data_IF_715975463336
#
_entry.id   IF_715975463336
#
_cell.length_a   1.000
_cell.length_b   1.000
_cell.length_c   1.000
_cell.angle_alpha   90.00
_cell.angle_beta   90.00
_cell.angle_gamma   90.00
#
_symmetry.space_group_name_H-M   'P 1'
#
loop_
_entity.id
_entity.type
_entity.pdbx_description
1 polymer ?
#
# COMPACT_ATOMS: atom_id res chain seq x y z
N UNK A 1 13.99 -31.95 4.39
CA UNK A 1 13.74 -31.22 4.22
C UNK A 1 12.51 -31.09 3.26
N UNK A 2 11.19 -31.22 3.67
CA UNK A 2 10.01 -31.02 2.73
C UNK A 2 9.72 -29.58 2.17
N UNK A 3 10.06 -29.45 0.64
CA UNK A 3 9.88 -28.49 0.05
C UNK A 3 8.23 -27.86 0.81
N UNK A 4 8.14 -26.90 0.84
CA UNK A 4 7.05 -25.87 0.75
C UNK A 4 6.90 -25.26 -0.27
N UNK A 5 6.32 -25.36 -1.15
CA UNK A 5 5.65 -24.58 -2.55
C UNK A 5 4.97 -23.45 -1.86
N UNK A 6 5.44 -22.46 -2.56
CA UNK A 6 5.58 -20.98 -2.34
C UNK A 6 4.05 -20.67 -2.50
N UNK A 7 3.19 -20.42 -1.98
CA UNK A 7 2.07 -19.81 -3.04
C UNK A 7 2.03 -18.64 -3.82
N UNK A 8 1.96 -19.21 -5.23
CA UNK A 8 1.91 -18.19 -6.41
C UNK A 8 0.77 -17.54 -6.97
N UNK A 9 0.86 -16.32 -5.91
CA UNK A 9 -0.51 -15.35 -6.14
C UNK A 9 -0.97 -15.41 -7.55
N UNK A 10 -1.81 -15.93 -7.87
CA UNK A 10 -2.77 -15.54 -9.41
C UNK A 10 -3.48 -14.72 -8.98
N UNK A 11 -2.42 -13.12 -9.59
CA UNK A 11 -3.18 -12.28 -9.63
C UNK A 11 -3.88 -12.38 -11.04
N UNK A 12 -5.34 -12.67 -11.70
CA UNK A 12 -5.43 -13.05 -12.94
C UNK A 12 -4.86 -12.29 -14.19
N UNK A 13 -4.38 -13.44 -14.83
CA UNK A 13 -3.22 -12.89 -16.11
C UNK A 13 -4.14 -11.86 -16.68
N UNK A 14 -3.99 -10.68 -16.54
CA UNK A 14 -4.00 -9.53 -17.48
C UNK A 14 -3.00 -9.19 -18.44
N UNK A 15 -3.24 -10.19 -19.20
CA UNK A 15 -2.46 -10.46 -20.84
C UNK A 15 -2.29 -9.19 -21.14
N UNK A 16 -0.91 -9.02 -22.25
CA UNK A 16 -0.87 -7.60 -22.46
C UNK A 16 -1.71 -7.36 -23.61
N UNK A 17 -2.72 -7.61 -23.80
CA UNK A 17 -4.10 -7.07 -24.70
C UNK A 17 -5.02 -6.24 -24.28
N UNK A 18 -4.62 -5.80 -22.71
CA UNK A 18 -5.53 -4.80 -22.09
C UNK A 18 -5.34 -3.49 -21.98
N UNK A 19 -4.33 -3.05 -22.61
CA UNK A 19 -3.80 -1.46 -22.89
C UNK A 19 -4.69 -0.87 -24.28
N UNK A 20 -4.70 -2.16 -25.14
CA UNK A 20 -5.06 -2.01 -26.57
C UNK A 20 -7.23 -1.94 -26.53
N UNK A 21 -7.73 -1.87 -25.60
CA UNK A 21 -8.89 -2.33 -24.93
C UNK A 21 -9.62 -0.95 -24.55
N UNK A 22 -11.00 -0.47 -25.31
CA UNK A 22 -11.67 0.48 -25.32
C UNK A 22 -11.78 1.02 -23.44
N UNK A 23 -11.71 1.92 -22.77
CA UNK A 23 -11.59 1.86 -21.17
C UNK A 23 -12.64 3.53 -21.19
N UNK A 24 -13.54 3.19 -19.84
CA UNK A 24 -14.63 4.19 -19.61
C UNK A 24 -13.31 4.45 -18.53
N UNK A 25 -14.21 6.00 -18.55
CA UNK A 25 -13.15 6.93 -17.38
C UNK A 25 -14.09 8.46 -17.14
N UNK A 26 -15.03 8.66 -16.08
CA UNK A 26 -15.74 9.73 -15.58
C UNK A 26 -16.22 9.95 -16.66
N UNK A 27 -17.05 8.92 -17.28
CA UNK A 27 -18.50 9.05 -18.44
C UNK A 27 -17.72 9.25 -19.90
N UNK A 28 -16.54 9.10 -19.97
CA UNK A 28 -16.14 9.02 -20.92
C UNK A 28 -15.25 8.04 -21.94
N UNK A 29 -15.31 7.74 -22.90
CA UNK A 29 -14.94 6.06 -23.54
C UNK A 29 -13.73 6.63 -24.75
N UNK A 30 -12.68 5.80 -24.00
CA UNK A 30 -11.03 6.03 -24.54
C UNK A 30 -10.88 4.61 -25.81
N UNK A 31 -10.32 4.94 -26.33
CA UNK A 31 -9.82 3.46 -27.49
C UNK A 31 -8.74 2.92 -26.44
N UNK A 32 -8.14 3.05 -25.67
CA UNK A 32 -7.44 2.83 -25.22
C UNK A 32 -7.04 3.62 -23.73
N UNK A 33 -6.49 2.43 -22.50
CA UNK A 33 -6.14 3.61 -21.34
C UNK A 33 -5.01 4.23 -21.54
N UNK A 34 -3.85 4.11 -22.56
CA UNK A 34 -2.71 5.12 -23.28
C UNK A 34 -3.35 6.64 -23.63
N UNK A 35 -4.95 6.33 -24.67
CA UNK A 35 -5.18 7.52 -24.71
C UNK A 35 -6.03 8.37 -24.06
N UNK A 36 -6.86 7.65 -23.06
CA UNK A 36 -6.90 7.82 -21.45
C UNK A 36 -5.88 8.81 -21.03
N UNK A 37 -4.75 8.43 -20.56
CA UNK A 37 -3.86 8.93 -20.13
C UNK A 37 -3.46 10.25 -20.51
N UNK A 38 -2.97 9.99 -22.00
CA UNK A 38 -2.72 11.28 -22.96
C UNK A 38 -3.44 12.70 -22.40
N UNK A 39 -5.02 12.32 -23.22
CA UNK A 39 -6.06 13.55 -22.98
C UNK A 39 -5.85 14.00 -21.42
N UNK A 40 -5.92 13.04 -20.36
CA UNK A 40 -5.85 13.83 -18.70
C UNK A 40 -4.54 14.39 -18.98
N UNK A 41 -3.16 13.72 -19.38
CA UNK A 41 -2.35 14.84 -18.90
C UNK A 41 -1.89 16.14 -19.68
N UNK A 42 -2.99 16.08 -21.10
CA UNK A 42 -2.60 17.63 -21.66
C UNK A 42 -3.30 18.16 -20.92
N UNK A 43 -4.99 17.96 -20.57
CA UNK A 43 -5.73 18.72 -19.30
C UNK A 43 -4.94 19.22 -17.92
N UNK A 44 -4.14 18.01 -17.48
CA UNK A 44 -3.06 18.49 -16.16
C UNK A 44 -2.67 19.80 -17.03
N UNK A 45 -1.54 19.71 -18.05
CA UNK A 45 -0.72 20.47 -18.16
C UNK A 45 -1.22 22.11 -18.40
N UNK A 46 -2.82 22.14 -18.71
CA UNK A 46 -3.68 23.26 -18.66
C UNK A 46 -3.95 23.51 -17.08
N UNK A 47 -3.91 22.92 -16.68
CA UNK A 47 -4.22 23.08 -15.21
C UNK A 47 -2.94 23.85 -14.27
N UNK A 48 -1.60 23.18 -14.73
CA UNK A 48 -0.49 23.60 -14.06
C UNK A 48 0.37 24.85 -14.73
N UNK A 49 -0.60 25.12 -15.68
CA UNK A 49 -0.73 26.50 -16.31
C UNK A 49 -1.51 27.98 -15.77
N UNK A 50 -2.37 27.18 -14.86
CA UNK A 50 -3.16 28.59 -13.87
C UNK A 50 -2.53 28.64 -12.97
N UNK A 51 -1.94 30.12 -12.57
CA UNK A 51 -1.34 30.47 -11.13
C UNK A 51 -2.10 30.38 -10.07
N UNK A 52 -3.70 30.38 -10.13
CA UNK A 52 -4.11 30.03 -8.68
C UNK A 52 -4.31 28.42 -8.38
N UNK A 53 -4.46 27.58 -9.59
CA UNK A 53 -4.58 26.44 -9.25
C UNK A 53 -2.68 25.75 -8.54
N UNK A 54 -1.69 26.26 -8.50
CA UNK A 54 -1.07 26.18 -8.15
C UNK A 54 -0.45 27.04 -6.77
N UNK A 55 -1.59 27.87 -6.37
CA UNK A 55 -1.55 28.43 -4.81
C UNK A 55 -3.09 27.55 -3.66
N UNK A 56 -3.28 26.34 -4.22
CA UNK A 56 -3.16 25.01 -3.80
C UNK A 56 -2.61 24.73 -2.70
N UNK A 57 -2.78 24.52 -1.23
CA UNK A 57 -2.22 24.17 -0.31
C UNK A 57 -1.24 22.84 -0.27
N UNK A 58 -0.05 22.61 -0.06
CA UNK A 58 0.25 21.25 -0.35
C UNK A 58 0.80 21.42 -1.76
N UNK A 59 0.67 22.16 -3.16
CA UNK A 59 1.00 22.36 -4.45
C UNK A 59 2.90 21.41 -4.43
N UNK A 60 3.38 20.50 -4.94
CA UNK A 60 4.86 20.19 -4.73
C UNK A 60 5.53 21.61 -5.27
N UNK A 61 6.62 21.26 -4.86
CA UNK A 61 8.02 22.14 -5.52
C UNK A 61 8.95 21.20 -6.15
N UNK A 62 8.53 21.45 -7.61
CA UNK A 62 9.28 20.76 -8.81
C UNK A 62 8.81 21.38 -10.22
N UNK A 63 9.20 20.79 -11.16
CA UNK A 63 9.09 20.80 -12.79
C UNK A 63 7.86 20.15 -13.08
N UNK A 64 7.16 21.11 -13.70
CA UNK A 64 5.83 20.35 -14.60
C UNK A 64 6.24 19.13 -15.11
N UNK A 65 7.39 19.10 -15.97
CA UNK A 65 7.67 17.93 -16.24
C UNK A 65 8.17 16.61 -15.52
N UNK A 66 7.82 16.80 -13.98
CA UNK A 66 8.54 15.79 -13.24
C UNK A 66 6.62 15.23 -12.94
N UNK A 67 6.42 16.70 -12.18
CA UNK A 67 4.79 16.48 -11.88
C UNK A 67 4.41 15.50 -12.90
N UNK A 68 4.02 15.65 -14.57
CA UNK A 68 3.41 15.04 -15.53
C UNK A 68 3.76 13.41 -15.65
N UNK A 69 4.95 13.51 -15.60
CA UNK A 69 6.12 12.04 -15.72
C UNK A 69 5.28 11.56 -14.73
N UNK A 70 5.51 11.67 -13.58
CA UNK A 70 4.81 10.94 -12.00
C UNK A 70 3.50 10.76 -12.02
N UNK A 71 2.73 11.27 -12.65
CA UNK A 71 1.13 11.11 -12.86
C UNK A 71 0.42 9.88 -13.81
N UNK A 72 -0.73 9.83 -13.44
CA UNK A 72 -1.52 9.04 -14.10
C UNK A 72 -2.97 9.28 -14.27
N UNK A 73 -3.66 10.87 -14.73
CA UNK A 73 -4.32 11.11 -14.16
C UNK A 73 -5.89 10.42 -15.25
N UNK A 74 -7.07 10.64 -14.31
CA UNK A 74 -7.66 11.24 -13.57
C UNK A 74 -6.99 10.63 -12.03
N UNK A 75 -6.86 9.70 -12.14
CA UNK A 75 -6.40 8.61 -10.80
C UNK A 75 -5.40 8.92 -10.12
N UNK A 76 -4.30 9.01 -10.22
CA UNK A 76 -3.46 9.74 -9.56
C UNK A 76 -2.31 11.49 -10.44
N UNK A 77 -2.43 12.38 -9.54
CA UNK A 77 -1.76 13.24 -9.54
C UNK A 77 -0.69 13.81 -8.90
N UNK A 78 0.31 13.73 -9.06
CA UNK A 78 1.77 14.46 -8.39
C UNK A 78 1.08 15.62 -7.65
N UNK A 79 0.42 15.96 -7.91
CA UNK A 79 0.18 17.22 -7.58
C UNK A 79 -1.75 17.15 -6.41
N UNK A 80 -1.76 18.18 -6.19
CA UNK A 80 -3.55 18.40 -6.13
C UNK A 80 -4.61 18.02 -7.15
N UNK A 81 -5.28 16.69 -6.56
CA UNK A 81 -6.09 16.31 -7.93
C UNK A 81 -7.39 16.86 -8.59
N UNK A 82 -7.18 17.48 -9.66
CA UNK A 82 -8.41 18.59 -9.95
C UNK A 82 -9.65 17.89 -10.26
N UNK A 83 -9.55 16.43 -10.42
CA UNK A 83 -10.78 15.77 -11.06
C UNK A 83 -11.22 15.04 -9.84
N UNK A 84 -11.28 15.11 -8.47
CA UNK A 84 -11.60 14.58 -7.13
C UNK A 84 -12.88 14.67 -7.35
N UNK A 85 -13.93 16.02 -7.43
CA UNK A 85 -15.10 16.44 -7.39
C UNK A 85 -15.63 15.49 -8.59
N UNK A 86 -15.59 15.25 -9.90
CA UNK A 86 -15.94 15.07 -10.66
C UNK A 86 -15.88 13.25 -10.71
N UNK A 87 -14.90 12.55 -10.09
CA UNK A 87 -15.04 11.29 -9.75
C UNK A 87 -16.20 11.20 -8.51
N UNK A 88 -16.25 11.94 -7.82
CA UNK A 88 -17.18 11.67 -6.45
C UNK A 88 -18.45 12.17 -7.70
N UNK A 89 -18.34 12.80 -8.08
CA UNK A 89 -19.87 13.36 -9.12
C UNK A 89 -20.36 11.90 -10.13
N UNK A 90 -19.57 11.43 -10.23
CA UNK A 90 -19.72 10.23 -11.42
C UNK A 90 -20.29 9.11 -10.73
N UNK A 91 -19.00 8.76 -9.81
CA UNK A 91 -19.55 7.41 -8.51
C UNK A 91 -19.89 6.91 -7.38
N UNK A 92 -20.15 8.50 -6.67
CA UNK A 92 -20.96 8.90 -5.81
C UNK A 92 -21.98 8.42 -5.48
N UNK A 93 -23.03 8.42 -4.60
CA UNK A 93 -24.48 8.26 -4.51
C UNK A 93 -24.42 9.24 -4.04
N UNK A 94 -25.72 9.92 -4.19
CA UNK A 94 -26.49 11.01 -3.41
C UNK A 94 -26.49 10.84 -2.40
N UNK A 95 -26.95 11.83 -0.64
CA UNK A 95 -27.31 11.57 0.30
C UNK A 95 -28.91 11.62 0.07
N UNK A 96 -29.70 10.74 0.25
CA UNK A 96 -31.56 10.40 0.04
C UNK A 96 -31.76 10.78 1.78
N UNK A 97 -32.15 11.85 1.54
CA UNK A 97 -32.54 12.23 3.50
C UNK A 97 -33.81 11.12 3.81
N UNK A 98 -34.50 10.38 2.54
CA UNK A 98 -35.74 9.64 3.16
C UNK A 98 -35.00 8.10 2.93
N UNK A 99 -33.89 7.29 2.80
CA UNK A 99 -33.10 6.87 3.28
C UNK A 99 -32.24 6.41 4.24
N UNK A 100 -32.83 6.46 5.77
CA UNK A 100 -31.54 6.75 6.81
C UNK A 100 -30.56 5.76 6.69
N UNK A 101 -29.45 5.91 6.32
CA UNK A 101 -28.09 4.98 6.76
C UNK A 101 -28.54 4.82 8.19
N UNK A 102 -28.35 3.67 8.19
CA UNK A 102 -27.90 3.12 9.94
C UNK A 102 -27.21 1.39 9.88
N UNK A 103 -26.49 1.49 10.68
CA UNK A 103 -25.33 0.70 10.88
C UNK A 103 -25.08 0.07 12.32
N UNK A 104 -25.04 -0.76 12.67
CA UNK A 104 -25.11 -1.25 14.06
C UNK A 104 -23.16 -0.46 14.32
N UNK A 105 -22.19 -0.42 15.29
CA UNK A 105 -21.44 -0.21 15.73
C UNK A 105 -20.22 -1.52 15.64
N UNK A 106 -19.14 -1.71 15.21
CA UNK A 106 -18.25 -2.40 14.59
C UNK A 106 -17.05 -2.33 14.83
N UNK A 107 -16.85 -3.41 15.42
CA UNK A 107 -14.69 -3.66 16.18
C UNK A 107 -14.25 -4.84 15.89
N UNK A 108 -12.77 -4.85 15.25
CA UNK A 108 -12.48 -5.90 15.41
C UNK A 108 -11.02 -6.00 15.75
N UNK A 109 -10.55 -6.80 15.22
CA UNK A 109 -8.88 -6.88 15.89
C UNK A 109 -8.02 -6.30 14.73
N UNK A 110 -7.77 -5.42 14.57
CA UNK A 110 -6.51 -4.49 13.62
C UNK A 110 -5.25 -4.95 13.21
N UNK A 111 -4.62 -6.00 13.86
CA UNK A 111 -3.93 -7.13 13.69
C UNK A 111 -3.78 -8.64 12.78
N UNK A 112 -5.22 -8.74 12.28
CA UNK A 112 -5.10 -9.78 11.81
C UNK A 112 -4.80 -8.70 10.04
N UNK A 113 -4.07 -10.02 9.56
CA UNK A 113 -3.03 -9.66 8.16
C UNK A 113 -1.67 -9.50 7.96
N UNK A 114 -1.27 -9.66 9.39
CA UNK A 114 0.46 -8.54 9.58
C UNK A 114 0.98 -9.52 9.11
N UNK A 115 0.79 -11.25 8.32
CA UNK A 115 1.41 -11.58 7.96
C UNK A 115 1.64 -11.70 6.29
N UNK A 116 0.36 -11.06 5.69
CA UNK A 116 0.39 -11.08 4.47
C UNK A 116 0.97 -10.72 3.76
N UNK A 117 1.48 -11.32 2.12
CA UNK A 117 2.62 -10.49 1.56
C UNK A 117 2.47 -9.27 1.10
N UNK A 118 1.46 -8.66 0.95
CA UNK A 118 0.50 -7.29 0.81
C UNK A 118 0.88 -6.68 1.82
N UNK A 119 0.91 -6.87 2.96
CA UNK A 119 1.14 -6.53 3.86
C UNK A 119 2.72 -6.46 3.94
N UNK A 120 3.37 -7.22 4.09
CA UNK A 120 5.03 -7.16 4.42
C UNK A 120 5.78 -6.46 3.15
N UNK A 121 4.91 -6.23 2.08
CA UNK A 121 5.80 -6.17 0.76
C UNK A 121 6.79 -4.66 1.19
N UNK A 122 6.46 -3.34 2.14
CA UNK A 122 7.24 -2.74 2.38
C UNK A 122 6.95 -2.31 3.54
N UNK A 123 7.55 -1.79 4.23
CA UNK A 123 7.67 -0.77 5.95
C UNK A 123 6.80 0.68 5.53
N UNK A 124 5.78 0.92 6.41
CA UNK A 124 5.21 2.55 6.80
C UNK A 124 5.03 2.05 8.19
N UNK A 125 5.34 3.14 8.58
CA UNK A 125 4.50 3.58 10.26
C UNK A 125 3.29 3.75 10.11
N UNK A 126 2.30 3.44 11.18
CA UNK A 126 0.71 3.38 11.27
C UNK A 126 0.09 2.73 10.42
N UNK A 127 1.06 1.70 9.49
CA UNK A 127 0.28 0.96 8.22
C UNK A 127 -0.75 -0.37 8.83
N UNK A 128 -2.08 -0.17 8.75
CA UNK A 128 -3.09 -1.00 9.27
C UNK A 128 -3.21 -1.94 8.00
N UNK A 129 -3.11 -3.47 8.36
CA UNK A 129 -3.38 -4.65 7.50
C UNK A 129 -4.66 -4.54 6.89
N UNK A 130 -4.90 -4.67 5.32
CA UNK A 130 -5.74 -4.60 4.56
C UNK A 130 -7.41 -5.77 4.72
N UNK A 131 -6.13 -6.45 5.48
CA UNK A 131 -8.02 -7.90 5.69
C UNK A 131 -8.40 -6.84 6.87
N UNK A 132 -7.67 -6.55 7.92
CA UNK A 132 -8.15 -6.06 9.06
C UNK A 132 -9.35 -4.79 8.44
N UNK A 133 -8.90 -3.70 7.75
CA UNK A 133 -9.64 -2.94 7.14
C UNK A 133 -10.81 -3.80 6.34
N UNK A 134 -10.60 -4.55 5.54
CA UNK A 134 -12.18 -5.04 5.00
C UNK A 134 -13.29 -5.32 5.12
N UNK A 135 -12.75 -5.77 6.85
CA UNK A 135 -13.95 -6.20 7.78
C UNK A 135 -14.39 -4.91 7.91
N UNK A 136 -14.33 -4.07 8.20
CA UNK A 136 -14.85 -2.49 8.33
C UNK A 136 -15.59 -2.14 6.89
N UNK A 137 -14.80 -2.14 6.01
CA UNK A 137 -15.87 -1.50 4.91
C UNK A 137 -16.70 -2.71 4.26
N UNK A 138 -16.50 -4.15 4.65
CA UNK A 138 -17.66 -4.82 4.02
C UNK A 138 -19.17 -4.67 4.94
N UNK A 139 -18.52 -4.31 6.11
CA UNK A 139 -19.85 -3.95 7.47
C UNK A 139 -20.38 -2.85 7.01
N UNK A 140 -19.65 -1.34 6.70
CA UNK A 140 -20.42 -0.20 6.12
C UNK A 140 -20.82 -0.23 4.98
N UNK A 141 -20.31 -0.66 4.15
CA UNK A 141 -20.50 -0.02 2.43
C UNK A 141 -21.15 -1.26 1.65
N UNK A 142 -22.00 -1.17 0.47
CA UNK A 142 -21.59 -1.50 -0.51
C UNK A 142 -21.13 -1.96 -1.54
N UNK A 143 -21.01 -3.14 -2.35
CA UNK A 143 -20.52 -2.95 -3.84
C UNK A 143 -20.51 -1.61 -4.64
N UNK A 144 -19.65 -0.99 -5.06
CA UNK A 144 -19.55 0.16 -5.49
C UNK A 144 -19.39 1.46 -5.34
N UNK A 145 -19.56 1.47 -3.76
CA UNK A 145 -19.68 2.40 -2.88
C UNK A 145 -17.99 3.29 -3.16
N UNK A 146 -17.97 4.58 -2.31
CA UNK A 146 -16.97 5.03 -2.41
C UNK A 146 -16.52 5.26 -0.91
N UNK A 147 -15.23 5.26 -0.64
CA UNK A 147 -14.42 5.08 0.57
C UNK A 147 -12.93 6.32 0.67
N UNK A 148 -13.48 7.08 1.86
CA UNK A 148 -13.15 7.69 1.95
C UNK A 148 -11.58 7.90 2.87
N UNK A 149 -10.33 7.73 2.54
CA UNK A 149 -9.46 7.80 4.03
C UNK A 149 -8.61 9.06 3.63
N UNK A 150 -8.95 9.95 4.47
CA UNK A 150 -7.81 11.62 4.33
C UNK A 150 -6.61 10.91 4.58
N UNK A 151 -6.34 10.38 5.79
CA UNK A 151 -4.89 9.54 6.24
C UNK A 151 -4.47 8.80 5.57
N UNK A 152 -4.32 7.88 3.97
CA UNK A 152 -4.00 6.26 3.97
C UNK A 152 -3.33 5.94 3.79
N UNK A 153 -2.02 6.62 4.26
CA UNK A 153 -0.37 5.91 4.19
C UNK A 153 -0.14 5.60 2.63
N UNK A 154 0.18 4.40 2.92
CA UNK A 154 0.61 4.09 1.81
C UNK A 154 -0.64 3.14 1.15
N UNK A 155 -1.85 3.38 1.15
CA UNK A 155 -2.81 3.13 0.64
C UNK A 155 -3.35 1.84 1.22
N UNK A 156 -3.65 1.24 1.60
CA UNK A 156 -3.95 -0.16 2.41
C UNK A 156 -5.05 -0.13 2.31
N UNK A 157 -6.41 0.59 2.86
CA UNK A 157 -7.80 1.14 2.39
C UNK A 157 -8.10 0.71 0.89
N UNK A 158 -7.65 1.67 0.07
CA UNK A 158 -7.53 1.13 -1.74
C UNK A 158 -7.13 -0.38 -1.82
N UNK A 159 -6.51 -1.04 -1.10
CA UNK A 159 -6.31 -2.44 -1.20
C UNK A 159 -7.40 -3.31 -0.71
N UNK A 160 -7.67 -3.32 0.55
CA UNK A 160 -9.06 -3.52 1.09
C UNK A 160 -10.23 -3.47 0.43
N UNK A 161 -10.73 -1.98 -0.51
CA UNK A 161 -11.50 -1.65 -0.97
C UNK A 161 -11.80 -2.48 -2.77
N UNK A 162 -10.54 -3.02 -2.83
CA UNK A 162 -10.80 -3.73 -4.38
C UNK A 162 -10.91 -5.57 -3.75
N UNK A 163 -10.10 -5.85 -2.42
CA UNK A 163 -10.18 -7.07 -2.23
C UNK A 163 -11.32 -7.76 -1.61
N UNK A 164 -12.61 -6.77 -1.49
CA UNK A 164 -13.70 -7.00 -1.09
C UNK A 164 -14.16 -7.59 -2.08
N UNK A 165 -13.52 -7.45 -3.54
CA UNK A 165 -14.28 -8.28 -4.42
C UNK A 165 -13.73 -9.42 -4.95
N UNK A 166 -12.93 -10.00 -3.93
CA UNK A 166 -12.40 -11.14 -4.24
C UNK A 166 -13.18 -12.19 -3.52
N UNK A 167 -13.34 -13.07 -4.20
CA UNK A 167 -14.57 -14.28 -3.21
C UNK A 167 -12.92 -15.27 -2.01
N UNK A 168 -11.67 -15.33 -2.51
CA UNK A 168 -11.32 -16.27 -1.44
C UNK A 168 -10.24 -15.22 -0.79
N UNK A 169 -10.17 -14.07 -0.99
CA UNK A 169 -9.86 -13.28 0.22
C UNK A 169 -11.09 -13.10 1.81
N UNK A 170 -11.97 -12.74 0.85
CA UNK A 170 -13.20 -12.89 1.34
C UNK A 170 -13.63 -13.94 2.48
N UNK A 171 -13.40 -15.02 1.71
CA UNK A 171 -13.72 -16.39 2.91
C UNK A 171 -12.86 -16.19 3.68
N UNK A 172 -10.92 -15.78 3.05
CA UNK A 172 -9.92 -16.18 4.28
C UNK A 172 -10.44 -15.18 5.72
N UNK A 173 -11.05 -14.39 5.21
CA UNK A 173 -11.44 -14.16 6.17
C UNK A 173 -12.53 -14.68 7.44
N UNK A 174 -12.86 -16.22 7.02
CA UNK A 174 -13.77 -16.77 7.80
C UNK A 174 -15.13 -16.21 7.70
N UNK A 175 -15.49 -15.66 6.56
CA UNK A 175 -17.03 -15.69 5.75
C UNK A 175 -17.36 -16.53 4.98
N UNK A 176 -18.50 -16.15 4.99
CA UNK A 176 -19.16 -17.77 3.56
C UNK A 176 -19.91 -16.52 2.86
N UNK A 177 -19.40 -17.19 1.35
CA UNK A 177 -19.68 -16.07 0.21
C UNK A 177 -20.65 -17.18 -0.77
N UNK A 178 -22.07 -16.59 -0.52
CA UNK A 178 -23.20 -17.52 -1.31
C UNK A 178 -22.57 -17.46 -3.43
N UNK A 179 -23.57 -18.23 -3.58
CA UNK A 179 -23.41 -17.98 -5.34
C UNK A 179 -23.80 -16.72 -5.70
N UNK A 180 -24.68 -16.32 -4.95
CA UNK A 180 -25.54 -14.58 -5.78
C UNK A 180 -24.67 -13.45 -4.82
N UNK A 181 -23.33 -13.89 -4.53
CA UNK A 181 -22.60 -12.61 -4.12
C UNK A 181 -22.87 -12.60 -2.46
N UNK A 182 -23.71 -13.13 -1.71
CA UNK A 182 -24.22 -12.66 -0.38
C UNK A 182 -23.42 -13.12 0.37
N UNK A 183 -22.66 -12.28 1.52
CA UNK A 183 -21.44 -12.25 2.07
C UNK A 183 -22.14 -12.82 3.78
N UNK A 184 -22.26 -14.03 4.14
CA UNK A 184 -22.36 -14.70 5.84
C UNK A 184 -21.13 -14.55 6.68
N UNK A 185 -21.81 -14.06 7.87
CA UNK A 185 -21.19 -14.25 9.17
C UNK A 185 -21.63 -15.29 9.74
N UNK A 186 -20.43 -15.66 10.94
CA UNK A 186 -21.22 -16.72 11.79
C UNK A 186 -21.74 -16.10 12.99
N UNK A 187 -23.04 -16.47 13.63
CA UNK A 187 -23.28 -15.77 15.12
C UNK A 187 -23.94 -16.83 15.39
N UNK A 188 -24.38 -16.56 16.77
CA UNK A 188 -24.85 -17.86 17.75
C UNK A 188 -26.49 -17.60 17.78
N UNK A 189 -27.58 -18.34 17.45
CA UNK A 189 -28.85 -18.15 18.07
C UNK A 189 -29.22 -18.23 19.26
N UNK A 190 -30.19 -18.13 19.44
CA UNK A 190 -30.76 -18.09 20.91
C UNK A 190 -30.81 -19.67 21.67
N UNK A 191 -30.76 -20.63 21.13
CA UNK A 191 -30.19 -21.94 21.45
C UNK A 191 -29.05 -22.53 21.40
N UNK A 192 -27.91 -21.07 21.44
CA UNK A 192 -26.55 -22.19 21.07
C UNK A 192 -26.11 -22.20 20.22
N UNK A 193 -27.08 -22.42 19.07
CA UNK A 193 -26.43 -22.95 17.77
C UNK A 193 -25.15 -22.00 16.68
N UNK A 194 -24.57 -22.29 16.21
CA UNK A 194 -23.76 -21.75 15.26
C UNK A 194 -24.82 -21.33 13.97
N UNK A 195 -25.26 -20.40 13.31
CA UNK A 195 -25.68 -19.90 11.88
C UNK A 195 -24.93 -19.15 11.50
N UNK A 196 -25.13 -19.07 10.09
CA UNK A 196 -25.09 -18.04 9.07
C UNK A 196 -25.98 -16.92 9.16
N UNK A 197 -25.48 -15.89 9.27
CA UNK A 197 -26.15 -14.65 9.05
C UNK A 197 -25.94 -13.74 8.07
N UNK A 198 -26.37 -12.83 6.95
CA UNK A 198 -26.36 -12.12 5.43
C UNK A 198 -25.97 -10.83 6.22
N UNK A 199 -24.66 -10.20 5.97
CA UNK A 199 -24.43 -8.88 6.11
C UNK A 199 -23.83 -8.07 5.53
N UNK A 200 -23.24 -8.45 4.23
CA UNK A 200 -22.67 -7.85 3.27
C UNK A 200 -22.55 -8.20 1.69
N UNK A 201 -22.01 -7.80 0.93
CA UNK A 201 -22.39 -8.63 -0.97
C UNK A 201 -20.68 -8.53 -1.16
N UNK A 202 -20.36 -9.40 -1.53
CA UNK A 202 -19.37 -9.76 -2.32
C UNK A 202 -19.07 -8.55 -3.67
N UNK A 203 -17.95 -8.00 -4.08
CA UNK A 203 -18.02 -6.79 -5.12
C UNK A 203 -16.92 -6.02 -4.38
N UNK A 204 -15.96 -5.53 -5.37
CA UNK A 204 -14.84 -4.29 -5.30
C UNK A 204 -15.85 -2.74 -4.51
N UNK A 205 -14.85 -1.54 -4.00
CA UNK A 205 -15.73 -0.66 -3.50
C UNK A 205 -14.63 0.25 -4.09
N UNK A 206 -14.69 1.64 -4.38
CA UNK A 206 -13.64 2.30 -4.64
C UNK A 206 -13.52 3.05 -3.47
N UNK A 207 -11.94 3.37 -3.79
CA UNK A 207 -11.42 4.14 -2.90
C UNK A 207 -10.61 5.89 -3.03
N UNK A 208 -11.08 7.11 -2.15
CA UNK A 208 -10.41 8.26 -2.52
C UNK A 208 -9.49 8.13 -1.17
N UNK A 209 -8.16 8.40 -1.94
CA UNK A 209 -6.86 8.33 -0.95
C UNK A 209 -6.07 9.45 -0.88
N UNK A 210 -6.27 10.00 0.22
CA UNK A 210 -5.30 11.32 0.37
C UNK A 210 -4.02 11.27 1.88
N UNK A 211 -3.14 11.64 1.40
CA UNK A 211 -1.81 11.92 2.86
C UNK A 211 -1.47 13.31 2.36
N UNK A 212 -0.50 13.54 3.44
CA UNK A 212 0.14 14.55 3.51
C UNK A 212 1.67 14.52 2.63
N UNK A 213 1.94 13.21 2.68
CA UNK A 213 3.37 12.67 2.04
C UNK A 213 2.77 12.31 0.67
N UNK A 214 3.81 13.21 -0.47
CA UNK A 214 3.64 12.82 -1.47
C UNK A 214 4.27 11.39 -1.70
N UNK A 215 5.03 10.91 -0.80
CA UNK A 215 5.74 9.65 -0.56
C UNK A 215 4.91 8.46 -0.92
N UNK A 216 4.33 8.56 0.53
CA UNK A 216 2.66 7.85 0.79
C UNK A 216 1.61 7.91 -0.55
N UNK A 217 1.59 9.03 -0.82
CA UNK A 217 0.80 8.99 -2.03
C UNK A 217 0.87 8.18 -3.48
N UNK A 218 2.27 8.53 -3.57
CA UNK A 218 2.92 8.15 -4.58
C UNK A 218 2.92 6.03 -4.03
N UNK A 219 3.44 6.29 -3.20
CA UNK A 219 3.15 4.27 -2.66
C UNK A 219 1.54 3.89 -3.08
N UNK A 220 0.64 4.42 -2.30
CA UNK A 220 -0.76 4.04 -2.51
C UNK A 220 -1.03 4.12 -4.09
N UNK A 221 -0.78 4.63 -5.16
CA UNK A 221 -1.13 4.63 -5.95
C UNK A 221 -0.69 3.33 -6.99
N UNK A 222 0.90 2.91 -6.92
CA UNK A 222 1.59 1.90 -6.85
C UNK A 222 0.70 0.88 -6.72
N UNK A 223 0.38 0.71 -5.36
CA UNK A 223 -0.28 -0.40 -4.53
C UNK A 223 -1.37 -1.16 -5.17
N UNK A 224 -2.27 -0.07 -5.90
CA UNK A 224 -3.86 0.23 -6.26
C UNK A 224 -4.03 0.64 -7.73
N UNK A 225 -2.66 0.21 -8.48
CA UNK A 225 -2.79 -0.61 -9.68
C UNK A 225 -2.30 -1.51 -10.26
N UNK A 226 -2.82 -1.54 -11.50
CA UNK A 226 -2.28 -2.89 -11.73
C UNK A 226 -1.26 -2.92 -12.69
N UNK A 227 -0.21 -3.94 -12.94
CA UNK A 227 1.28 -3.47 -13.47
C UNK A 227 1.33 -4.71 -14.48
N UNK A 228 1.92 -4.74 -15.11
CA UNK A 228 2.25 -5.75 -16.09
C UNK A 228 4.28 -6.47 -15.20
N UNK A 229 3.43 -7.85 -15.11
CA UNK A 229 4.74 -7.96 -13.67
C UNK A 229 5.57 -8.72 -14.36
N UNK A 230 5.68 -9.17 -15.79
CA UNK A 230 7.04 -9.48 -16.57
C UNK A 230 7.73 -8.27 -16.69
N UNK A 231 6.93 -7.17 -17.33
CA UNK A 231 7.82 -5.90 -17.41
C UNK A 231 8.15 -5.08 -16.53
N UNK A 232 7.45 -5.49 -15.47
CA UNK A 232 7.77 -4.49 -14.31
C UNK A 232 9.66 -5.97 -13.57
N UNK A 233 9.52 -6.62 -13.39
CA UNK A 233 10.59 -7.71 -13.45
C UNK A 233 11.87 -7.61 -14.24
N UNK A 234 11.55 -7.10 -15.37
CA UNK A 234 12.57 -7.76 -16.19
C UNK A 234 12.98 -5.68 -16.01
N UNK A 235 12.66 -5.08 -15.57
CA UNK A 235 12.95 -3.58 -15.52
C UNK A 235 13.74 -3.64 -13.88
N UNK A 236 12.91 -3.84 -12.85
CA UNK A 236 13.63 -4.07 -11.37
C UNK A 236 15.33 -5.02 -11.67
N UNK A 237 15.21 -6.02 -12.45
CA UNK A 237 16.73 -6.48 -12.31
C UNK A 237 17.95 -5.87 -13.60
N UNK A 238 17.30 -4.73 -14.09
CA UNK A 238 17.92 -4.25 -15.13
C UNK A 238 18.61 -3.08 -13.85
N UNK A 239 18.03 -2.88 -13.09
CA UNK A 239 17.90 -1.24 -12.39
C UNK A 239 19.03 -1.73 -11.06
N UNK A 240 18.84 -3.08 -10.94
CA UNK A 240 19.65 -3.63 -9.53
C UNK A 240 20.49 -3.82 -10.18
N UNK A 241 20.68 -4.20 -11.31
CA UNK A 241 22.12 -4.84 -12.20
C UNK A 241 22.99 -3.74 -11.71
N UNK A 242 22.50 -2.30 -12.86
CA UNK A 242 23.10 -0.97 -12.86
C UNK A 242 23.62 -0.08 -11.50
N UNK A 243 22.80 -0.69 -10.55
CA UNK A 243 22.79 0.00 -9.21
C UNK A 243 24.05 -0.58 -8.36
N UNK A 244 24.09 -2.41 -8.81
CA UNK A 244 25.26 -2.67 -8.53
C UNK A 244 26.76 -2.82 -8.75
N UNK A 245 26.81 -2.25 -10.35
CA UNK A 245 28.09 -2.11 -10.82
C UNK A 245 28.21 -0.74 -10.52
N UNK A 246 27.57 0.25 -9.68
CA UNK A 246 27.82 1.72 -9.31
C UNK A 246 28.36 1.61 -8.48
N UNK A 247 27.22 0.89 -7.23
CA UNK A 247 27.37 0.98 -5.80
C UNK A 247 27.83 -0.42 -5.00
N UNK A 248 28.02 -0.96 -5.29
CA UNK A 248 28.38 -2.51 -4.64
C UNK A 248 29.51 -2.39 -3.64
N UNK A 249 30.48 -1.39 -4.04
CA UNK A 249 31.31 -1.32 -3.45
C UNK A 249 31.01 -0.92 -2.14
N UNK A 250 30.10 -0.03 -1.94
CA UNK A 250 29.67 0.05 -0.45
C UNK A 250 28.90 -1.42 0.55
N UNK A 251 28.71 -1.77 -0.11
CA UNK A 251 28.71 -3.45 0.62
C UNK A 251 29.70 -3.94 0.68
N UNK A 252 30.74 -4.15 0.40
CA UNK A 252 32.06 -4.77 0.34
C UNK A 252 32.35 -4.89 1.91
N UNK A 253 33.16 -5.88 2.21
CA UNK A 253 33.64 -6.01 3.75
C UNK A 253 34.70 -6.79 2.98
N UNK A 254 35.28 -7.16 4.79
CA UNK A 254 36.63 -8.04 4.90
C UNK A 254 36.51 -9.12 5.90
N UNK A 255 36.37 -10.45 5.32
CA UNK A 255 36.54 -11.60 5.71
C UNK A 255 37.64 -11.41 7.29
N UNK A 256 37.01 -12.10 8.10
CA UNK A 256 37.99 -12.22 9.39
C UNK A 256 39.91 -12.62 9.17
N UNK A 257 39.55 -12.65 8.01
CA UNK A 257 41.30 -13.20 7.65
C UNK A 257 42.06 -12.17 6.88
N UNK A 258 41.31 -10.54 7.17
CA UNK A 258 41.67 -9.18 6.46
C UNK A 258 42.21 -9.14 4.86
N UNK A 259 42.09 -10.69 3.87
CA UNK A 259 41.82 -10.66 2.92
C UNK A 259 41.11 -10.94 2.20
N UNK A 260 40.27 -11.71 2.20
CA UNK A 260 38.56 -11.99 1.36
C UNK A 260 37.93 -10.81 1.41
N UNK A 261 37.25 -10.52 0.07
CA UNK A 261 36.33 -9.43 0.08
C UNK A 261 35.46 -10.36 -0.11
N UNK A 262 34.13 -9.90 0.90
CA UNK A 262 33.16 -10.58 0.66
C UNK A 262 31.20 -9.56 0.73
N UNK A 263 30.31 -9.38 1.02
CA UNK A 263 29.27 -8.79 1.26
C UNK A 263 28.87 -8.98 2.68
N UNK A 264 28.48 -7.60 2.65
CA UNK A 264 27.78 -7.51 4.03
C UNK A 264 26.38 -8.03 4.28
N UNK A 265 26.04 -8.91 5.10
CA UNK A 265 24.42 -9.42 5.36
C UNK A 265 23.66 -8.33 6.19
N UNK A 266 24.09 -7.55 6.94
CA UNK A 266 23.65 -6.51 7.80
C UNK A 266 24.64 -5.30 8.54
N UNK A 267 24.45 -4.11 9.17
CA UNK A 267 24.97 -3.48 9.68
C UNK A 267 24.77 -3.03 11.15
N UNK A 268 25.75 -3.76 12.20
CA UNK A 268 25.14 -3.34 13.86
C UNK A 268 25.46 -2.14 13.40
N UNK A 269 24.35 -1.20 14.23
CA UNK A 269 24.49 0.11 14.98
C UNK A 269 24.45 0.06 16.64
N UNK A 270 25.25 0.82 17.31
CA UNK A 270 25.18 1.11 18.58
C UNK A 270 25.24 2.64 18.60
N UNK A 271 24.94 2.66 20.05
CA UNK A 271 24.87 3.97 20.68
C UNK A 271 26.01 4.36 20.90
N UNK A 272 26.01 5.85 21.44
CA UNK A 272 27.58 6.11 22.07
C UNK A 272 27.38 6.84 23.31
N UNK A 273 27.68 6.57 24.20
CA UNK A 273 27.58 7.08 25.35
C UNK A 273 28.72 8.28 25.55
N UNK A 274 28.70 9.37 27.19
CA UNK A 274 29.55 9.68 27.26
C UNK A 274 29.73 9.55 29.02
N UNK A 275 31.19 9.18 28.99
CA UNK A 275 31.05 8.90 30.62
C UNK A 275 31.13 10.04 31.25
N UNK A 276 30.33 10.18 32.14
CA UNK A 276 30.21 11.27 33.11
C UNK A 276 31.26 11.82 34.13
N UNK A 277 32.87 10.53 34.32
CA UNK A 277 33.53 10.85 35.14
C UNK A 277 34.23 11.29 33.94
N UNK A 278 35.13 11.15 33.04
CA UNK A 278 35.97 10.96 32.44
C UNK A 278 35.78 11.26 30.80
N UNK A 279 34.79 12.08 30.61
CA UNK A 279 33.86 12.30 29.83
C UNK A 279 34.09 11.61 28.05
N UNK A 280 35.26 10.65 28.25
CA UNK A 280 35.28 9.40 27.36
C UNK A 280 33.79 8.68 26.76
N UNK A 281 34.36 8.68 25.28
CA UNK A 281 33.10 8.12 24.13
C UNK A 281 32.68 6.61 24.86
N UNK A 282 31.90 6.34 25.19
CA UNK A 282 31.35 4.02 24.99
C UNK A 282 30.75 4.25 24.55
N UNK A 283 31.09 3.42 23.22
CA UNK A 283 30.39 2.69 22.27
C UNK A 283 29.77 1.39 23.15
N UNK A 284 28.57 1.21 22.82
CA UNK A 284 27.70 0.30 23.85
C UNK A 284 28.01 -1.17 23.17
N UNK A 285 28.00 -1.55 21.87
CA UNK A 285 28.21 -2.25 20.96
C UNK A 285 29.14 -3.22 21.70
N UNK A 286 30.72 -2.65 22.06
CA UNK A 286 31.88 -2.42 22.54
C UNK A 286 32.02 -2.86 23.91
N UNK A 287 31.19 -2.32 24.99
CA UNK A 287 31.59 -3.32 26.31
C UNK A 287 30.69 -3.14 26.78
N UNK A 288 29.20 -3.08 26.57
CA UNK A 288 28.27 -3.88 27.20
C UNK A 288 27.37 -5.23 26.62
N UNK A 289 27.97 -5.32 25.53
CA UNK A 289 27.33 -6.65 24.53
C UNK A 289 28.34 -7.84 24.73
N UNK A 290 27.98 -9.08 24.92
CA UNK A 290 28.64 -10.41 24.52
C UNK A 290 28.36 -10.79 23.15
N UNK A 291 29.46 -10.68 22.13
CA UNK A 291 29.10 -10.94 20.86
C UNK A 291 28.83 -11.84 20.74
N UNK A 292 29.41 -13.35 21.48
CA UNK A 292 29.12 -14.65 21.34
C UNK A 292 27.73 -14.88 21.52
N UNK A 293 26.67 -14.43 22.52
CA UNK A 293 25.59 -15.03 22.78
C UNK A 293 24.47 -13.64 22.25
N UNK A 294 25.29 -12.55 22.32
CA UNK A 294 24.14 -11.32 22.26
C UNK A 294 23.61 -11.12 23.39
N UNK A 295 23.70 -11.52 24.84
CA UNK A 295 23.66 -10.69 25.91
C UNK A 295 23.92 -9.55 25.95
N UNK A 296 23.35 -8.93 27.16
CA UNK A 296 23.94 -7.13 27.56
C UNK A 296 24.59 -7.55 28.74
N UNK A 297 25.68 -7.07 29.07
CA UNK A 297 26.22 -7.36 31.00
C UNK A 297 25.22 -6.18 31.44
N UNK A 298 24.84 -6.48 32.68
CA UNK A 298 23.87 -5.77 33.76
C UNK A 298 25.06 -4.20 34.23
N UNK A 299 26.24 -4.67 34.61
CA UNK A 299 27.66 -3.77 34.38
C UNK A 299 28.70 -3.81 33.22
N UNK A 300 29.11 -2.57 33.10
CA UNK A 300 30.19 -2.60 32.09
C UNK A 300 31.16 -1.04 32.25
N UNK A 301 32.71 -1.85 32.08
CA UNK A 301 33.70 -0.69 32.28
C UNK A 301 33.25 0.21 31.70
N UNK A 302 34.27 2.03 31.83
CA UNK A 302 34.44 3.36 31.21
C UNK A 302 35.77 2.21 30.65
N UNK A 303 35.64 2.42 28.99
CA UNK A 303 37.41 2.14 28.28
C UNK A 303 38.60 3.07 29.02
#
# INVERSE_FOLDING_TARGET
MKDRGEPTLDFGQGTLDSRNRPVECLGMTFESDDARRAYFLEKLREFLADPEFRKIEGFPIGADEDILALSDPPYYTACPNPWLADFIKHYGKPYDPNVPYSREPFAADVSEGKNDPIYNAHSYHTKVPHKAIMRYILHYTEPGDVVFDGFCGTGMTGVAAQMCGDRAVVESLGYKVENDGTVSQQETDENGKTIWKPFSRLGARRAVLNDLSPAATFIAYNYNTTVNVQAFEREAKRILKEVEAECGWMYETLHTDGKTKGKINYTVWSDVFVCPECTNEVVFWEVAVNKIDGTVKDHFPCP
#
